data_IF_806672700741
#
_entry.id   IF_806672700741
#
_cell.length_a   1.000
_cell.length_b   1.000
_cell.length_c   1.000
_cell.angle_alpha   90.00
_cell.angle_beta   90.00
_cell.angle_gamma   90.00
#
_symmetry.space_group_name_H-M   'P 1'
#
loop_
_entity.id
_entity.type
_entity.pdbx_description
1 polymer ?
#
# COMPACT_ATOMS: atom_id res chain seq x y z
N UNK A 1 16.18 26.65 -8.72
CA UNK A 1 17.11 25.39 -10.00
C UNK A 1 16.29 24.42 -9.94
N UNK A 2 15.65 24.39 -11.56
CA UNK A 2 14.88 22.72 -11.94
C UNK A 2 16.00 21.81 -11.76
N UNK A 3 15.66 20.87 -11.45
CA UNK A 3 16.61 19.44 -11.23
C UNK A 3 15.83 18.32 -12.06
N UNK A 4 16.50 17.71 -12.56
CA UNK A 4 15.93 16.54 -13.18
C UNK A 4 15.11 15.48 -12.65
N UNK A 5 14.35 15.06 -13.11
CA UNK A 5 13.86 13.77 -12.26
C UNK A 5 14.70 12.88 -12.00
N UNK A 6 15.41 12.22 -13.38
CA UNK A 6 16.90 11.07 -12.93
C UNK A 6 17.86 11.90 -12.34
N UNK A 7 17.84 12.95 -12.10
CA UNK A 7 18.84 13.38 -10.52
C UNK A 7 19.04 13.10 -9.42
N UNK A 8 17.18 13.40 -9.41
CA UNK A 8 16.84 13.38 -7.94
C UNK A 8 16.44 11.67 -7.65
N UNK A 9 16.07 10.62 -8.58
CA UNK A 9 16.18 9.31 -8.72
C UNK A 9 17.57 8.90 -8.04
N UNK A 10 18.84 9.55 -8.73
CA UNK A 10 19.98 8.57 -8.99
C UNK A 10 20.28 9.10 -7.06
N UNK A 11 20.13 10.30 -6.73
CA UNK A 11 20.24 11.12 -5.33
C UNK A 11 19.89 10.08 -4.03
N UNK A 12 18.34 9.50 -4.07
CA UNK A 12 17.20 8.81 -3.51
C UNK A 12 17.82 6.93 -3.62
N UNK A 13 18.23 7.05 -4.82
CA UNK A 13 18.93 5.61 -4.67
C UNK A 13 20.41 5.52 -4.16
N UNK A 14 21.10 6.49 -3.68
CA UNK A 14 22.03 6.44 -3.02
C UNK A 14 22.24 6.90 -1.45
N UNK A 15 20.71 6.99 -0.86
CA UNK A 15 20.64 6.29 0.30
C UNK A 15 20.59 4.86 0.93
N UNK A 16 20.83 4.84 1.79
CA UNK A 16 20.74 3.65 2.60
C UNK A 16 19.07 3.10 2.27
N UNK A 17 18.82 2.13 2.68
CA UNK A 17 17.13 1.20 2.21
C UNK A 17 16.15 1.94 3.12
N UNK A 18 16.46 1.48 4.49
CA UNK A 18 15.76 2.84 5.66
C UNK A 18 14.99 3.90 5.23
N UNK A 19 16.36 4.68 4.46
CA UNK A 19 15.91 6.36 4.30
C UNK A 19 15.46 6.04 3.20
N UNK A 20 15.29 5.27 1.65
CA UNK A 20 14.68 5.16 0.37
C UNK A 20 13.45 4.97 0.63
N UNK A 21 13.10 4.23 1.78
CA UNK A 21 11.90 3.51 2.14
C UNK A 21 11.19 4.79 2.56
N UNK A 22 11.62 5.49 3.49
CA UNK A 22 11.13 6.65 3.93
C UNK A 22 10.35 8.00 2.93
N UNK A 23 11.57 7.80 1.99
CA UNK A 23 11.73 9.01 1.12
C UNK A 23 10.47 8.55 0.02
N UNK A 24 10.20 7.25 -0.08
CA UNK A 24 9.27 6.76 -1.08
C UNK A 24 7.72 7.45 -0.52
N UNK A 25 7.78 6.39 0.69
CA UNK A 25 6.44 6.59 1.81
C UNK A 25 5.72 8.25 1.68
N UNK A 26 7.22 8.95 2.01
CA UNK A 26 6.89 10.47 2.11
C UNK A 26 6.37 11.28 0.52
N UNK A 27 6.69 10.68 -0.46
CA UNK A 27 6.02 10.99 -1.89
C UNK A 27 5.04 10.32 -2.30
N UNK A 28 4.53 8.75 -2.07
CA UNK A 28 3.55 8.34 -2.00
C UNK A 28 2.07 9.64 -1.10
N UNK A 29 2.77 9.45 -0.17
CA UNK A 29 1.79 10.13 0.96
C UNK A 29 1.66 12.07 0.22
N UNK A 30 2.55 12.32 -0.44
CA UNK A 30 2.20 13.79 -1.29
C UNK A 30 0.93 14.04 -2.63
N UNK A 31 1.04 12.48 -2.98
CA UNK A 31 0.05 12.28 -3.92
C UNK A 31 -1.47 12.08 -3.36
N UNK A 32 -1.44 11.26 -1.94
CA UNK A 32 -2.93 10.98 -1.15
C UNK A 32 -3.63 12.69 -0.90
N UNK A 33 -3.60 13.87 -2.16
CA UNK A 33 -4.28 15.06 -1.97
C UNK A 33 -5.53 15.15 -1.65
N UNK A 34 -6.55 14.27 -1.90
CA UNK A 34 -7.98 14.13 -2.61
C UNK A 34 -8.43 13.07 -1.51
N UNK A 35 -9.39 13.03 -0.76
CA UNK A 35 -10.27 11.94 0.14
C UNK A 35 -11.74 12.09 -0.97
N UNK A 36 -11.71 10.69 -1.41
CA UNK A 36 -13.04 10.45 -2.38
C UNK A 36 -13.72 10.11 -0.92
N UNK A 37 -14.90 10.71 0.07
CA UNK A 37 -15.20 10.01 1.09
C UNK A 37 -16.26 9.19 0.90
N UNK A 38 -16.72 8.90 -0.26
CA UNK A 38 -17.84 7.88 -0.72
C UNK A 38 -17.07 6.37 -0.60
N UNK A 39 -15.75 6.47 -1.62
CA UNK A 39 -14.62 5.32 -1.35
C UNK A 39 -14.31 4.75 -0.17
N UNK A 40 -13.86 5.84 0.70
CA UNK A 40 -14.06 5.77 2.07
C UNK A 40 -15.09 4.81 2.97
N UNK A 41 -16.32 5.83 2.61
CA UNK A 41 -17.71 5.00 3.51
C UNK A 41 -17.76 3.55 2.36
N UNK A 42 -17.49 3.39 1.52
CA UNK A 42 -17.78 1.52 0.98
C UNK A 42 -16.72 1.02 1.62
N UNK A 43 -15.25 1.49 1.85
CA UNK A 43 -14.39 0.45 2.51
C UNK A 43 -14.20 0.38 3.97
N UNK A 44 -14.95 1.59 4.54
CA UNK A 44 -15.31 0.80 6.36
C UNK A 44 -16.31 0.01 6.27
N UNK A 45 -17.75 -0.07 5.10
CA UNK A 45 -18.29 -0.67 5.19
C UNK A 45 -18.15 -2.44 4.91
N UNK A 46 -17.39 -2.40 3.66
CA UNK A 46 -16.44 -3.83 3.23
C UNK A 46 -15.58 -4.38 4.19
N UNK A 47 -14.60 -3.42 5.15
CA UNK A 47 -13.80 -4.07 6.08
C UNK A 47 -14.79 -4.70 7.36
N UNK A 48 -15.61 -4.27 7.56
CA UNK A 48 -16.25 -4.47 8.66
C UNK A 48 -17.33 -5.88 8.09
N UNK A 49 -17.44 -5.64 6.88
CA UNK A 49 -18.46 -7.10 6.67
C UNK A 49 -17.06 -8.16 7.15
N UNK A 50 -16.24 -7.83 6.20
CA UNK A 50 -15.33 -8.83 6.19
C UNK A 50 -14.63 -9.39 7.99
N UNK A 51 -14.42 -8.24 8.71
CA UNK A 51 -14.23 -8.66 9.42
C UNK A 51 -14.95 -9.77 10.60
N UNK A 52 -16.36 -9.45 10.38
CA UNK A 52 -17.78 -10.07 10.90
C UNK A 52 -17.79 -11.91 10.22
N UNK A 53 -17.31 -11.68 8.70
CA UNK A 53 -17.00 -12.74 8.35
C UNK A 53 -16.21 -13.85 8.95
N UNK A 54 -14.56 -13.34 8.93
CA UNK A 54 -13.83 -14.08 9.58
C UNK A 54 -14.20 -14.28 10.88
N UNK A 55 -14.71 -13.92 12.00
CA UNK A 55 -15.21 -13.37 13.42
C UNK A 55 -16.15 -14.44 13.11
N UNK A 56 -17.02 -14.70 12.30
CA UNK A 56 -18.21 -15.80 12.92
C UNK A 56 -17.74 -17.51 12.16
N UNK A 57 -16.80 -17.13 11.22
CA UNK A 57 -15.86 -18.02 10.25
C UNK A 57 -17.20 -18.44 8.88
N UNK A 58 -17.49 -17.24 8.83
CA UNK A 58 -18.59 -17.69 7.12
C UNK A 58 -17.59 -18.09 6.08
N UNK A 59 -16.65 -17.55 6.30
CA UNK A 59 -15.26 -17.36 5.16
C UNK A 59 -13.90 -18.81 5.31
N UNK A 60 -13.63 -19.74 4.83
CA UNK A 60 -12.49 -20.10 4.76
C UNK A 60 -10.85 -19.25 4.54
N UNK A 61 -10.28 -18.92 5.56
CA UNK A 61 -8.66 -18.17 5.15
C UNK A 61 -7.92 -19.18 4.55
N UNK A 62 -6.83 -18.65 4.32
CA UNK A 62 -5.79 -19.77 3.52
C UNK A 62 -4.45 -18.79 3.99
N UNK A 63 -3.69 -19.78 3.92
CA UNK A 63 -2.90 -19.09 4.85
C UNK A 63 -1.87 -18.22 3.94
N UNK A 64 -1.30 -16.94 4.64
CA UNK A 64 -0.30 -15.93 3.80
C UNK A 64 0.64 -16.39 3.13
N UNK A 65 1.31 -17.48 3.33
CA UNK A 65 2.40 -18.35 2.12
C UNK A 65 1.80 -18.89 0.96
N UNK A 66 0.26 -18.56 0.87
CA UNK A 66 -0.32 -19.63 0.13
C UNK A 66 -0.40 -18.55 -1.10
N UNK A 67 -0.72 -17.55 -0.38
CA UNK A 67 -1.03 -15.94 -0.92
C UNK A 67 0.34 -15.15 -1.84
N UNK A 68 1.10 -15.29 -1.00
CA UNK A 68 2.62 -14.68 -1.24
C UNK A 68 3.15 -15.87 -2.98
N UNK A 69 2.97 -17.17 -2.56
CA UNK A 69 3.15 -17.67 -3.53
C UNK A 69 2.31 -17.43 -5.04
N UNK A 70 0.94 -17.31 -4.62
CA UNK A 70 0.17 -17.00 -6.12
C UNK A 70 0.95 -15.65 -6.85
N UNK A 71 0.54 -14.51 -5.79
CA UNK A 71 1.60 -13.08 -5.98
C UNK A 71 2.60 -13.20 -6.85
N UNK A 72 3.38 -14.14 -6.26
CA UNK A 72 5.08 -13.85 -7.00
C UNK A 72 4.58 -14.98 -8.60
N UNK A 73 4.00 -15.87 -8.58
CA UNK A 73 3.69 -16.40 -10.27
C UNK A 73 3.23 -15.65 -10.59
N UNK A 74 2.43 -14.79 -10.79
CA UNK A 74 2.06 -13.84 -12.08
C UNK A 74 2.92 -12.87 -12.51
#
# INVERSE_FOLDING_TARGET
MKREPAEILKDALALPTEARAALAGSLLESLDTEVDEDAEAAWATEVSRRLAELDSGAVKTIPWAEVRRRLAAR
#
